data_IF_781779860519
#
_entry.id   IF_781779860519
#
_cell.length_a   1.000
_cell.length_b   1.000
_cell.length_c   1.000
_cell.angle_alpha   90.00
_cell.angle_beta   90.00
_cell.angle_gamma   90.00
#
_symmetry.space_group_name_H-M   'P 1'
#
loop_
_entity.id
_entity.type
_entity.pdbx_description
1 polymer ?
#
# COMPACT_ATOMS: atom_id res chain seq x y z
N UNK A 1 8.78 -5.20 -3.97
CA UNK A 1 8.23 -5.48 -2.32
C UNK A 1 7.80 -6.89 -2.86
N UNK A 2 8.61 -7.82 -1.89
CA UNK A 2 8.43 -9.28 -1.67
C UNK A 2 7.39 -9.53 -0.68
N UNK A 3 7.25 -8.32 0.16
CA UNK A 3 6.40 -8.44 1.57
C UNK A 3 5.00 -9.10 1.26
N UNK A 4 4.38 -8.79 -0.04
CA UNK A 4 2.90 -9.18 -0.40
C UNK A 4 2.79 -10.64 -0.82
N UNK A 5 4.28 -11.20 -1.70
CA UNK A 5 3.82 -12.25 -2.42
C UNK A 5 4.64 -13.11 -0.97
N UNK A 6 5.21 -12.80 0.10
CA UNK A 6 5.17 -14.31 1.44
C UNK A 6 4.09 -13.85 2.40
N UNK A 7 3.40 -12.92 2.24
CA UNK A 7 1.79 -12.55 3.10
C UNK A 7 0.83 -14.13 2.11
N UNK A 8 0.60 -13.97 1.07
CA UNK A 8 -0.04 -14.72 -0.06
C UNK A 8 0.78 -16.44 0.42
N UNK A 9 1.99 -16.43 0.14
CA UNK A 9 2.63 -17.59 0.70
C UNK A 9 2.64 -18.20 1.96
N UNK A 10 2.21 -17.09 3.10
CA UNK A 10 2.11 -17.88 4.77
C UNK A 10 0.77 -18.28 4.51
N UNK A 11 -0.33 -17.42 3.79
CA UNK A 11 -2.01 -17.88 3.49
C UNK A 11 -1.93 -19.06 3.36
N UNK A 12 -0.94 -19.62 1.95
CA UNK A 12 -1.28 -20.44 0.96
C UNK A 12 -0.47 -22.17 1.97
N UNK A 13 0.42 -21.77 2.54
CA UNK A 13 0.81 -22.87 3.80
C UNK A 13 0.19 -22.70 5.07
N UNK A 14 -0.90 -21.58 5.16
CA UNK A 14 -1.86 -22.17 6.20
C UNK A 14 -2.74 -22.74 5.92
N UNK A 15 -3.18 -22.45 4.52
CA UNK A 15 -4.11 -23.39 3.93
C UNK A 15 -4.06 -24.90 3.94
N UNK A 16 -2.51 -24.99 2.97
CA UNK A 16 -2.84 -26.33 2.64
C UNK A 16 -1.97 -27.57 3.81
N UNK A 17 -1.25 -26.73 5.03
CA UNK A 17 -0.76 -27.29 5.65
C UNK A 17 -1.52 -27.81 6.87
N UNK A 18 -2.04 -26.34 7.11
CA UNK A 18 -2.70 -26.31 8.81
C UNK A 18 -1.36 -25.62 9.52
N UNK A 19 0.08 -24.91 9.10
CA UNK A 19 1.08 -25.01 10.11
C UNK A 19 0.81 -23.40 9.90
N UNK A 20 0.69 -22.86 10.58
CA UNK A 20 0.82 -20.90 10.54
C UNK A 20 2.31 -20.97 11.50
N UNK A 21 3.08 -20.52 10.27
CA UNK A 21 4.52 -19.64 11.05
C UNK A 21 4.33 -18.34 11.01
N UNK A 22 4.28 -17.28 11.47
CA UNK A 22 4.63 -16.06 11.60
C UNK A 22 6.12 -15.77 12.01
N UNK A 23 7.25 -16.54 12.46
CA UNK A 23 8.02 -16.30 12.75
C UNK A 23 9.07 -15.60 11.99
N UNK A 24 8.89 -16.09 10.88
CA UNK A 24 9.58 -15.24 9.56
C UNK A 24 9.45 -14.26 9.21
N UNK A 25 7.99 -13.84 9.07
CA UNK A 25 7.51 -12.26 8.92
C UNK A 25 7.69 -11.52 10.24
N UNK A 26 7.94 -11.76 11.16
CA UNK A 26 7.97 -11.31 13.07
C UNK A 26 9.89 -11.00 12.93
N UNK A 27 10.68 -12.12 12.64
CA UNK A 27 12.27 -12.13 12.71
C UNK A 27 12.42 -10.99 11.01
N UNK A 28 11.83 -10.82 10.42
CA UNK A 28 12.01 -10.04 8.82
C UNK A 28 11.74 -9.08 9.81
N UNK A 29 10.80 -8.42 10.44
CA UNK A 29 10.14 -7.18 10.80
C UNK A 29 11.17 -6.67 11.85
N UNK A 30 11.54 -7.43 13.13
CA UNK A 30 12.49 -7.37 13.63
C UNK A 30 13.91 -6.79 13.15
N UNK A 31 14.52 -7.94 12.30
CA UNK A 31 15.95 -7.29 11.58
C UNK A 31 15.49 -6.12 10.71
N UNK A 32 14.54 -5.81 10.25
CA UNK A 32 14.42 -4.19 9.42
C UNK A 32 14.48 -3.13 10.30
N UNK A 33 14.32 -3.32 11.50
CA UNK A 33 14.32 -2.44 12.62
C UNK A 33 15.39 -2.47 13.27
N UNK A 34 15.86 -3.60 13.47
CA UNK A 34 17.72 -3.66 14.51
C UNK A 34 18.62 -3.17 13.44
N UNK A 35 18.14 -3.32 12.00
CA UNK A 35 18.97 -2.50 10.99
C UNK A 35 19.12 -1.28 10.99
N UNK A 36 17.86 -0.72 11.16
CA UNK A 36 17.49 0.65 11.45
C UNK A 36 17.60 1.49 12.60
N UNK A 37 17.93 0.48 13.46
CA UNK A 37 18.41 1.08 14.91
C UNK A 37 17.40 2.31 15.58
N UNK A 38 15.85 1.24 15.13
CA UNK A 38 14.82 1.88 15.49
C UNK A 38 14.06 0.78 16.07
N UNK A 39 13.18 1.38 17.93
CA UNK A 39 12.41 0.38 18.41
C UNK A 39 11.16 0.24 17.72
N UNK A 40 11.29 -1.29 17.84
CA UNK A 40 9.99 -1.54 16.90
C UNK A 40 8.36 -0.66 17.24
N UNK A 41 7.45 -0.32 17.08
CA UNK A 41 6.10 0.43 16.89
C UNK A 41 5.70 -1.01 17.73
N UNK A 42 4.46 -0.23 18.90
CA UNK A 42 3.62 -0.85 19.63
C UNK A 42 2.51 -1.62 18.25
N UNK A 43 2.09 -0.52 17.16
CA UNK A 43 1.28 -0.69 16.08
C UNK A 43 1.53 -1.99 15.35
N UNK A 44 2.87 -2.33 15.26
CA UNK A 44 3.75 -3.06 14.33
C UNK A 44 3.33 -4.34 15.45
N UNK A 45 3.52 -4.74 16.48
CA UNK A 45 3.58 -5.39 17.01
C UNK A 45 1.97 -6.33 16.67
N UNK A 46 0.96 -5.01 17.17
CA UNK A 46 -0.43 -5.56 17.45
C UNK A 46 -0.57 -6.50 15.94
N UNK A 47 -0.46 -5.28 14.59
CA UNK A 47 -0.58 -5.78 13.25
C UNK A 47 -0.17 -7.10 13.02
N UNK A 48 0.79 -7.53 13.94
CA UNK A 48 1.77 -9.22 13.60
C UNK A 48 0.54 -10.23 13.96
N UNK A 49 0.12 -9.80 15.41
CA UNK A 49 -0.75 -10.43 16.65
C UNK A 49 -2.10 -10.60 15.44
N UNK A 50 -2.70 -9.69 15.17
CA UNK A 50 -3.92 -9.60 13.87
C UNK A 50 -3.61 -10.74 13.44
N UNK A 51 -2.58 -10.70 12.15
CA UNK A 51 -2.24 -11.37 10.96
C UNK A 51 -1.92 -13.02 11.50
N UNK A 52 -1.43 -13.04 12.36
CA UNK A 52 -1.27 -14.45 13.03
C UNK A 52 -2.81 -14.93 13.57
N UNK A 53 -3.87 -14.26 14.05
CA UNK A 53 -5.06 -14.66 14.29
C UNK A 53 -5.49 -14.95 13.25
N UNK A 54 -5.34 -14.16 11.95
CA UNK A 54 -6.33 -14.49 10.99
C UNK A 54 -5.82 -15.72 9.61
N UNK A 55 -4.79 -16.28 9.75
CA UNK A 55 -3.64 -17.02 9.62
C UNK A 55 -4.21 -18.63 10.27
N UNK A 56 -4.35 -18.54 11.46
CA UNK A 56 -4.33 -19.08 12.02
C UNK A 56 -6.32 -19.54 11.94
N UNK A 57 -7.10 -18.87 11.77
CA UNK A 57 -8.28 -19.22 11.44
C UNK A 57 -8.13 -20.11 9.93
N UNK A 58 -7.50 -19.50 9.23
CA UNK A 58 -7.19 -20.13 7.90
C UNK A 58 -6.81 -21.43 7.88
N UNK A 59 -5.81 -21.35 9.05
CA UNK A 59 -5.22 -23.31 8.73
C UNK A 59 -6.12 -23.78 9.82
N UNK A 60 -6.87 -23.43 10.43
CA UNK A 60 -7.89 -24.61 11.63
C UNK A 60 -9.16 -24.79 10.51
N UNK A 61 -9.85 -23.79 9.47
CA UNK A 61 -11.21 -24.05 8.61
C UNK A 61 -10.32 -24.84 7.49
N UNK A 62 -9.29 -24.71 7.19
CA UNK A 62 -9.02 -25.16 6.01
C UNK A 62 -9.53 -24.50 4.58
N UNK A 63 -10.24 -23.13 4.80
CA UNK A 63 -10.60 -22.13 3.73
C UNK A 63 -10.18 -20.77 3.83
N UNK A 64 -9.92 -19.91 2.62
CA UNK A 64 -9.99 -18.47 2.88
C UNK A 64 -10.63 -18.28 1.85
N UNK A 65 -11.39 -17.13 2.60
CA UNK A 65 -12.38 -16.43 1.57
C UNK A 65 -11.31 -15.29 1.06
N UNK A 66 -12.23 -14.31 -0.10
CA UNK A 66 -11.46 -13.02 -0.29
C UNK A 66 -11.25 -12.18 0.24
N UNK A 67 -12.30 -12.16 1.11
CA UNK A 67 -12.48 -10.91 2.41
C UNK A 67 -11.25 -11.15 2.98
N UNK A 68 -11.25 -12.37 3.78
CA UNK A 68 -9.76 -12.88 4.29
C UNK A 68 -8.04 -13.02 3.39
N UNK A 69 -8.20 -12.92 2.25
CA UNK A 69 -6.97 -12.88 1.29
C UNK A 69 -6.83 -10.89 1.48
N UNK A 70 -7.73 -10.34 0.92
CA UNK A 70 -7.69 -8.62 0.90
C UNK A 70 -7.18 -8.59 2.13
N UNK A 71 -7.63 -8.98 3.77
CA UNK A 71 -7.69 -8.75 4.91
C UNK A 71 -5.41 -9.16 5.30
N UNK A 72 -5.49 -9.97 4.87
CA UNK A 72 -4.16 -10.68 4.51
C UNK A 72 -2.86 -9.90 4.02
N UNK A 73 -3.48 -9.53 2.56
CA UNK A 73 -2.17 -8.60 1.95
C UNK A 73 -2.24 -6.84 2.20
N UNK A 74 -3.49 -6.86 2.82
CA UNK A 74 -3.58 -5.42 3.96
C UNK A 74 -2.16 -5.15 5.04
N UNK A 75 -1.92 -6.40 5.75
CA UNK A 75 -0.73 -5.56 6.12
C UNK A 75 0.84 -5.44 5.92
N UNK A 76 1.22 -6.20 4.56
CA UNK A 76 2.34 -4.99 4.05
C UNK A 76 2.33 -4.14 3.97
N UNK A 77 1.50 -3.01 3.38
CA UNK A 77 1.13 -1.64 3.34
C UNK A 77 0.96 -1.23 4.91
N UNK A 78 0.07 -1.87 5.68
CA UNK A 78 -0.09 -1.08 7.10
C UNK A 78 1.15 -0.99 7.75
N UNK A 79 1.86 -2.50 7.63
CA UNK A 79 3.10 -2.34 8.81
C UNK A 79 4.25 -1.58 7.84
N UNK A 80 4.32 -1.25 6.31
CA UNK A 80 5.13 -0.67 5.29
C UNK A 80 4.88 1.13 5.94
N UNK A 81 3.82 1.67 6.22
CA UNK A 81 3.59 3.08 6.73
C UNK A 81 3.78 3.05 8.10
N UNK A 82 3.68 2.16 8.95
CA UNK A 82 3.75 2.54 10.41
C UNK A 82 6.06 2.22 10.47
N UNK A 83 6.68 1.29 10.00
CA UNK A 83 8.35 1.38 9.72
C UNK A 83 8.35 2.94 9.33
N UNK A 84 7.91 3.01 8.11
CA UNK A 84 8.43 4.42 7.64
C UNK A 84 7.88 5.71 8.15
N UNK A 85 7.36 5.95 8.83
CA UNK A 85 6.72 7.24 10.10
C UNK A 85 7.96 6.73 10.99
N UNK A 86 7.88 5.86 11.83
CA UNK A 86 9.07 5.23 12.67
C UNK A 86 10.63 6.13 12.05
N UNK A 87 10.46 5.86 11.06
CA UNK A 87 12.44 5.57 10.47
C UNK A 87 12.42 7.62 9.80
N UNK A 88 11.46 8.16 9.62
CA UNK A 88 11.33 9.58 9.18
C UNK A 88 11.02 10.24 10.73
N UNK A 89 10.63 10.01 11.69
CA UNK A 89 10.84 10.57 13.14
C UNK A 89 12.04 10.51 13.53
N UNK A 90 12.43 9.21 13.40
CA UNK A 90 13.90 9.13 14.40
C UNK A 90 14.99 9.86 13.51
N UNK A 91 14.41 9.96 11.98
CA UNK A 91 15.42 10.76 10.80
C UNK A 91 15.46 12.29 11.42
N UNK A 92 14.39 12.78 11.60
CA UNK A 92 14.18 14.34 11.75
C UNK A 92 14.18 14.89 12.66
N UNK A 93 14.56 13.69 13.82
CA UNK A 93 14.76 14.22 15.07
C UNK A 93 16.15 15.14 15.34
N UNK A 94 16.89 14.55 14.38
CA UNK A 94 18.72 14.87 14.30
C UNK A 94 18.89 16.37 13.44
N UNK A 95 17.67 17.03 12.57
CA UNK A 95 17.56 17.13 11.15
C UNK A 95 16.58 18.74 11.40
N UNK A 96 15.08 18.49 11.90
CA UNK A 96 14.43 19.80 11.82
C UNK A 96 13.24 19.47 13.16
N UNK A 97 13.72 20.68 13.68
CA UNK A 97 12.11 20.33 15.31
C UNK A 97 11.18 20.99 14.87
N UNK A 98 9.99 20.10 14.57
CA UNK A 98 8.43 20.21 15.22
C UNK A 98 7.59 19.07 14.17
N UNK A 99 8.30 18.27 12.88
CA UNK A 99 7.28 17.85 12.09
C UNK A 99 7.51 16.49 12.43
N UNK A 100 6.20 15.90 13.11
CA UNK A 100 6.41 14.13 12.96
C UNK A 100 5.80 13.40 11.79
N UNK A 101 6.10 12.17 11.13
CA UNK A 101 5.21 11.79 10.68
C UNK A 101 4.04 10.83 11.20
N UNK A 102 3.02 10.48 10.60
CA UNK A 102 2.11 9.16 11.11
C UNK A 102 1.63 8.11 10.41
N UNK A 103 1.62 7.25 10.65
CA UNK A 103 1.55 5.73 9.43
C UNK A 103 -0.39 6.56 9.69
N UNK A 104 -0.66 5.84 9.08
CA UNK A 104 -2.44 6.49 8.64
C UNK A 104 -3.20 5.17 7.44
N UNK A 105 -4.10 4.12 7.66
CA UNK A 105 -4.87 3.60 6.80
C UNK A 105 -6.09 4.49 6.10
N UNK A 106 -5.20 4.29 4.48
CA UNK A 106 -6.11 5.11 4.09
C UNK A 106 -7.89 5.12 3.95
N UNK A 107 -8.40 4.07 4.76
CA UNK A 107 -10.00 4.66 5.43
C UNK A 107 -9.99 5.53 6.38
N UNK A 108 -8.92 5.56 7.34
CA UNK A 108 -8.97 6.33 7.76
C UNK A 108 -9.21 8.02 7.52
N UNK A 109 -8.67 8.10 6.52
CA UNK A 109 -9.39 9.93 5.28
C UNK A 109 -10.25 9.44 4.84
N UNK A 110 -11.04 8.86 4.59
CA UNK A 110 -12.10 8.65 3.60
C UNK A 110 -11.74 8.10 2.33
N UNK A 111 -10.73 6.99 1.87
CA UNK A 111 -10.99 6.47 0.77
C UNK A 111 -11.77 5.09 1.58
N UNK A 112 -12.90 5.21 0.07
CA UNK A 112 -14.02 4.04 0.42
C UNK A 112 -14.06 3.85 -1.54
N UNK A 113 -14.57 2.02 -1.20
CA UNK A 113 -14.44 1.38 -2.48
C UNK A 113 -15.66 0.90 -2.33
N UNK A 114 -16.19 0.69 -3.59
CA UNK A 114 -17.33 -0.76 -3.79
C UNK A 114 -16.85 -1.68 -2.91
N UNK A 115 -17.74 -2.48 -2.85
CA UNK A 115 -17.54 -3.77 -1.76
C UNK A 115 -16.71 -4.74 -2.71
N UNK A 116 -15.73 -4.97 -2.31
CA UNK A 116 -14.29 -5.93 -2.82
C UNK A 116 -15.14 -7.23 -2.79
N UNK A 117 -15.18 -7.82 -3.76
CA UNK A 117 -15.23 -8.94 -4.29
C UNK A 117 -14.79 -9.91 -5.10
N UNK A 118 -13.64 -9.61 -5.19
CA UNK A 118 -12.46 -10.61 -6.17
C UNK A 118 -12.73 -12.22 -6.01
N UNK A 119 -12.72 -12.85 -7.63
CA UNK A 119 -13.17 -13.76 -7.39
C UNK A 119 -12.38 -15.28 -6.12
N UNK A 120 -12.81 -16.39 -6.07
CA UNK A 120 -12.11 -17.27 -4.98
C UNK A 120 -10.52 -17.52 -5.61
N UNK A 121 -10.99 -16.98 -6.79
CA UNK A 121 -9.06 -17.78 -7.51
C UNK A 121 -8.28 -16.58 -8.27
N UNK A 122 -9.13 -15.13 -7.87
CA UNK A 122 -8.35 -13.91 -8.06
C UNK A 122 -7.27 -13.46 -6.87
N UNK A 123 -6.20 -13.39 -6.43
CA UNK A 123 -5.47 -13.05 -5.54
C UNK A 123 -5.66 -11.98 -5.15
N UNK A 124 -6.54 -11.31 -5.68
CA UNK A 124 -6.72 -9.48 -5.19
C UNK A 124 -7.85 -9.28 -5.77
N UNK A 125 -8.42 -8.43 -4.35
CA UNK A 125 -9.91 -7.58 -5.11
C UNK A 125 -9.30 -6.65 -6.55
N UNK A 126 -10.65 -5.96 -7.05
CA UNK A 126 -10.19 -4.40 -7.95
C UNK A 126 -11.34 -3.93 -7.28
N UNK A 127 -11.40 -3.55 -6.47
CA UNK A 127 -12.50 -2.37 -5.96
C UNK A 127 -12.44 -0.93 -6.55
N UNK A 128 -13.38 -0.45 -6.54
CA UNK A 128 -13.66 0.82 -7.27
C UNK A 128 -13.43 2.19 -6.53
N UNK A 129 -12.85 3.07 -6.54
CA UNK A 129 -13.05 4.03 -5.29
C UNK A 129 -14.27 4.65 -5.70
N UNK A 130 -14.88 4.93 -4.69
CA UNK A 130 -16.31 5.84 -4.34
C UNK A 130 -16.06 7.03 -5.16
N UNK A 131 -16.83 7.99 -5.70
CA UNK A 131 -16.74 9.52 -6.03
C UNK A 131 -16.64 10.34 -4.33
N UNK A 132 -17.55 10.05 -3.74
CA UNK A 132 -17.55 10.51 -2.09
C UNK A 132 -15.97 9.98 -1.06
N UNK A 133 -15.11 9.37 -1.74
CA UNK A 133 -14.10 9.69 -1.31
C UNK A 133 -13.13 10.64 -1.75
N UNK A 134 -13.09 11.07 -2.87
CA UNK A 134 -12.21 12.89 -3.68
C UNK A 134 -13.00 13.83 -2.18
N UNK A 135 -14.22 14.09 -1.36
CA UNK A 135 -15.29 14.66 -0.51
C UNK A 135 -14.40 14.65 0.68
N UNK A 136 -14.05 13.25 1.17
CA UNK A 136 -13.98 12.88 2.50
C UNK A 136 -12.36 12.97 2.83
N UNK A 137 -11.61 12.95 1.54
CA UNK A 137 -10.00 13.03 1.60
C UNK A 137 -9.94 14.63 2.07
N UNK A 138 -10.13 15.66 0.88
CA UNK A 138 -10.47 16.52 0.85
C UNK A 138 -10.31 17.05 2.26
N UNK A 139 -11.51 16.78 2.76
CA UNK A 139 -12.18 16.90 4.24
C UNK A 139 -10.89 16.91 5.33
N UNK A 140 -10.18 15.55 5.00
CA UNK A 140 -9.19 15.29 6.14
C UNK A 140 -8.28 15.99 5.99
N UNK A 141 -7.74 15.82 4.67
CA UNK A 141 -6.13 16.49 4.45
C UNK A 141 -6.04 18.21 3.94
N UNK A 142 -6.99 18.24 3.63
CA UNK A 142 -6.70 19.88 3.16
C UNK A 142 -6.31 21.15 4.41
N UNK A 143 -7.24 20.72 5.68
CA UNK A 143 -6.58 21.35 6.75
C UNK A 143 -5.20 21.84 7.16
N UNK A 144 -4.93 19.90 7.10
CA UNK A 144 -3.29 20.23 7.57
C UNK A 144 -2.22 20.77 6.49
N UNK A 145 -2.59 21.59 5.75
CA UNK A 145 -1.89 22.13 5.09
C UNK A 145 -1.59 23.37 5.66
N UNK A 146 -2.52 23.85 5.97
CA UNK A 146 -2.61 25.11 7.16
C UNK A 146 -1.96 24.82 8.81
N UNK A 147 -1.97 23.72 9.09
CA UNK A 147 -1.12 23.81 10.37
C UNK A 147 -0.64 22.11 10.19
N UNK A 148 0.71 22.12 9.48
CA UNK A 148 1.79 20.72 10.15
C UNK A 148 1.65 20.00 11.24
N UNK A 149 0.78 19.51 11.69
CA UNK A 149 0.98 19.31 13.25
C UNK A 149 1.45 17.54 12.74
N UNK A 150 1.58 17.45 11.48
CA UNK A 150 2.67 15.89 11.37
C UNK A 150 2.29 15.72 9.82
N UNK A 151 3.26 15.02 9.19
CA UNK A 151 3.26 14.41 8.18
C UNK A 151 2.64 13.25 7.77
N UNK A 152 1.01 12.93 6.43
CA UNK A 152 0.77 12.02 6.74
C UNK A 152 1.38 10.77 5.88
N UNK A 153 1.61 9.80 6.17
CA UNK A 153 2.13 8.39 5.66
C UNK A 153 1.51 7.15 5.46
N UNK A 154 0.55 7.68 4.00
CA UNK A 154 -0.94 6.95 4.00
C UNK A 154 -0.25 5.39 3.05
N UNK A 155 -1.42 4.20 3.95
CA UNK A 155 -1.39 3.54 2.98
C UNK A 155 -1.52 3.20 1.46
N UNK A 156 -0.91 3.09 0.64
CA UNK A 156 -1.26 2.74 -0.72
C UNK A 156 -1.95 1.31 -0.90
N UNK A 157 -2.71 1.36 -2.21
CA UNK A 157 -3.16 -0.34 -2.98
C UNK A 157 -4.61 -0.65 -2.02
N UNK A 158 -4.80 -0.31 -0.68
CA UNK A 158 -5.68 -0.49 -0.32
C UNK A 158 -6.97 0.35 0.35
N UNK A 159 -7.91 0.01 0.66
CA UNK A 159 -9.65 1.07 1.21
C UNK A 159 -10.32 0.05 2.03
N UNK A 160 -11.30 0.60 2.20
CA UNK A 160 -12.36 -0.50 2.84
C UNK A 160 -13.89 0.04 1.89
N UNK A 161 -14.79 -1.15 2.04
CA UNK A 161 -15.94 -0.52 1.51
C UNK A 161 -16.96 0.01 2.69
N UNK A 162 -18.14 0.23 2.13
CA UNK A 162 -19.16 0.98 3.22
C UNK A 162 -19.43 0.46 4.05
N UNK A 163 -19.15 -1.13 4.29
CA UNK A 163 -19.42 -1.64 5.81
C UNK A 163 -18.37 -2.17 6.64
N UNK A 164 -16.93 -1.52 6.17
CA UNK A 164 -15.48 -1.43 6.93
C UNK A 164 -15.02 -2.86 6.46
N UNK A 165 -15.43 -3.12 5.12
CA UNK A 165 -14.46 -4.31 4.90
C UNK A 165 -13.02 -4.01 4.06
N UNK A 166 -11.81 -4.71 4.85
CA UNK A 166 -11.08 -3.66 3.60
C UNK A 166 -10.93 -4.65 2.10
N UNK A 167 -10.46 -3.41 1.37
CA UNK A 167 -10.43 -4.17 -0.13
C UNK A 167 -8.96 -3.59 -0.52
N UNK A 168 -9.18 -4.29 -1.84
CA UNK A 168 -7.89 -3.70 -2.25
C UNK A 168 -7.79 -3.57 -3.81
N UNK A 169 -7.26 -2.79 -4.64
CA UNK A 169 -7.69 -1.71 -5.70
C UNK A 169 -7.01 -1.86 -6.57
N UNK A 170 -6.44 -3.41 -6.52
CA UNK A 170 -6.00 -4.37 -7.44
C UNK A 170 -4.07 -3.80 -8.06
N UNK A 171 -4.11 -4.42 -9.48
CA UNK A 171 -2.44 -3.89 -9.61
C UNK A 171 -2.10 -2.36 -9.75
N UNK A 172 -0.76 -2.32 -9.72
CA UNK A 172 -0.65 -0.61 -9.77
C UNK A 172 -1.64 0.41 -8.61
N UNK A 173 -2.32 -0.45 -7.69
CA UNK A 173 -3.19 0.25 -6.76
C UNK A 173 -2.83 1.11 -5.27
N UNK A 174 -1.44 0.97 -5.65
CA UNK A 174 -0.50 2.34 -4.83
C UNK A 174 -0.23 3.81 -5.35
N UNK A 175 -0.44 3.30 -7.26
CA UNK A 175 -0.05 4.70 -7.86
C UNK A 175 -1.39 5.50 -7.84
N UNK A 176 -2.32 4.82 -8.02
CA UNK A 176 -3.92 5.03 -7.76
C UNK A 176 -4.20 5.65 -6.80
N UNK A 177 -3.72 5.58 -5.56
CA UNK A 177 -3.61 5.76 -4.56
C UNK A 177 -3.52 7.37 -4.25
N UNK A 178 -2.03 7.50 -4.78
CA UNK A 178 -1.65 8.51 -4.96
C UNK A 178 -2.13 9.84 -5.52
N UNK A 179 -2.39 9.32 -6.41
CA UNK A 179 -3.52 9.96 -7.65
C UNK A 179 -4.65 10.76 -7.18
N UNK A 180 -5.53 9.89 -6.41
CA UNK A 180 -6.64 10.28 -6.26
C UNK A 180 -6.68 11.14 -4.98
N UNK A 181 -5.61 10.96 -4.05
CA UNK A 181 -5.11 11.70 -3.08
C UNK A 181 -4.82 13.13 -3.84
N UNK A 182 -4.18 13.11 -4.90
CA UNK A 182 -3.53 14.54 -5.66
C UNK A 182 -4.62 15.23 -5.90
N UNK A 183 -5.27 14.64 -6.50
CA UNK A 183 -6.70 15.14 -7.07
C UNK A 183 -7.75 15.95 -6.00
N UNK A 184 -7.65 15.08 -4.89
CA UNK A 184 -8.63 15.50 -3.68
C UNK A 184 -8.08 16.58 -3.08
N UNK A 185 -6.72 16.69 -3.03
CA UNK A 185 -6.30 17.89 -2.11
C UNK A 185 -5.79 19.05 -3.41
N UNK A 186 -5.94 18.98 -4.31
CA UNK A 186 -5.66 20.02 -5.83
C UNK A 186 -4.35 20.02 -5.43
N UNK A 187 -3.28 18.87 -5.56
CA UNK A 187 -2.22 18.90 -5.44
C UNK A 187 -1.46 19.69 -7.06
N UNK A 188 -0.61 20.07 -6.87
CA UNK A 188 0.25 20.94 -8.07
C UNK A 188 0.86 19.48 -9.07
N UNK A 189 1.23 18.48 -8.44
CA UNK A 189 1.47 17.19 -8.76
C UNK A 189 1.96 16.06 -7.94
N UNK A 190 1.58 15.22 -8.50
CA UNK A 190 1.54 13.74 -8.15
C UNK A 190 3.30 12.97 -8.41
N UNK A 191 4.52 12.73 -7.30
CA UNK A 191 5.74 12.14 -7.42
C UNK A 191 5.28 10.27 -7.36
N UNK A 192 5.53 9.58 -8.44
CA UNK A 192 5.70 8.51 -8.16
C UNK A 192 7.29 8.19 -8.37
N UNK A 193 7.83 7.64 -7.04
CA UNK A 193 9.05 7.05 -7.32
C UNK A 193 9.26 5.18 -7.21
N UNK A 194 10.18 4.82 -8.55
CA UNK A 194 10.12 4.12 -8.75
C UNK A 194 11.65 3.40 -8.75
N UNK A 195 12.19 2.18 -8.80
CA UNK A 195 13.63 1.69 -9.13
C UNK A 195 14.06 1.54 -10.41
N UNK A 196 13.50 2.52 -11.50
CA UNK A 196 13.73 3.12 -12.94
C UNK A 196 13.56 4.37 -12.73
N UNK A 197 14.81 4.81 -13.40
CA UNK A 197 14.98 6.49 -13.93
C UNK A 197 13.51 6.52 -14.91
N UNK A 198 12.23 6.84 -14.27
CA UNK A 198 10.99 7.19 -14.94
C UNK A 198 10.52 6.52 -16.24
N UNK A 199 9.93 6.59 -17.09
CA UNK A 199 9.01 6.05 -18.24
C UNK A 199 10.71 5.96 -19.06
N UNK A 200 10.53 4.81 -19.43
CA UNK A 200 11.79 4.03 -20.28
C UNK A 200 11.53 4.09 -21.95
N UNK A 201 11.78 4.41 -23.06
CA UNK A 201 11.36 4.35 -24.44
C UNK A 201 10.73 2.91 -25.17
N UNK A 202 11.50 1.80 -24.22
CA UNK A 202 10.70 0.37 -23.96
C UNK A 202 11.49 0.20 -23.03
N UNK A 203 11.02 -1.44 -22.46
CA UNK A 203 11.73 -2.25 -21.40
C UNK A 203 13.31 -2.59 -21.49
N UNK A 204 14.08 -1.33 -20.44
CA UNK A 204 15.36 -1.98 -20.88
C UNK A 204 16.17 -3.17 -20.52
N UNK A 205 15.09 -4.19 -19.79
CA UNK A 205 15.62 -5.31 -19.34
C UNK A 205 15.56 -6.44 -20.97
N UNK A 206 14.74 -5.83 -21.86
CA UNK A 206 14.52 -6.15 -23.22
C UNK A 206 15.31 -5.46 -24.31
N UNK A 207 15.48 -4.66 -23.99
CA UNK A 207 16.17 -3.68 -25.00
C UNK A 207 17.83 -2.95 -23.82
N UNK A 208 18.95 -3.02 -24.08
CA UNK A 208 19.42 -1.95 -22.98
C UNK A 208 19.93 -0.91 -23.56
N UNK A 209 19.58 -0.30 -24.54
CA UNK A 209 19.57 0.64 -25.27
C UNK A 209 18.20 1.56 -24.68
N UNK A 210 17.44 1.36 -24.40
CA UNK A 210 16.46 2.05 -23.74
C UNK A 210 16.23 3.25 -23.34
N UNK A 211 16.08 4.35 -24.17
CA UNK A 211 16.04 5.60 -23.20
C UNK A 211 15.51 6.33 -22.32
N UNK A 212 15.77 7.43 -20.89
CA UNK A 212 14.34 7.66 -20.50
C UNK A 212 13.53 8.57 -20.99
N UNK A 213 12.33 9.21 -21.14
CA UNK A 213 11.73 9.80 -21.81
C UNK A 213 10.84 10.96 -20.80
N UNK A 214 11.70 12.14 -21.26
CA UNK A 214 11.89 13.10 -20.67
C UNK A 214 9.92 13.70 -20.49
N UNK A 215 9.51 13.78 -21.09
CA UNK A 215 8.35 14.04 -21.20
C UNK A 215 7.44 13.46 -22.02
N UNK A 216 5.84 13.11 -21.00
CA UNK A 216 4.84 12.72 -22.00
C UNK A 216 3.40 12.76 -21.53
N UNK A 217 2.79 13.17 -22.50
CA UNK A 217 1.17 13.44 -22.06
C UNK A 217 0.73 12.10 -21.28
N UNK A 218 -0.60 12.87 -20.81
CA UNK A 218 -1.47 11.74 -19.98
C UNK A 218 -1.84 10.82 -21.13
N UNK A 219 -2.78 11.01 -22.26
CA UNK A 219 -2.96 9.97 -23.22
C UNK A 219 -2.07 9.09 -23.63
N UNK A 220 -0.94 9.74 -23.67
CA UNK A 220 0.61 8.57 -24.27
C UNK A 220 0.92 7.77 -22.92
N UNK A 221 1.01 8.52 -21.59
CA UNK A 221 1.20 7.45 -20.43
C UNK A 221 -0.20 6.49 -20.04
N UNK A 222 -0.86 6.61 -20.67
CA UNK A 222 -2.20 5.68 -20.72
C UNK A 222 -2.06 4.73 -21.64
N UNK A 223 -1.84 4.91 -22.82
CA UNK A 223 -1.58 3.75 -23.95
C UNK A 223 -0.45 3.33 -23.29
N UNK A 224 0.48 3.81 -22.74
CA UNK A 224 1.83 3.02 -22.84
C UNK A 224 1.83 1.44 -21.37
N UNK A 225 0.36 2.45 -20.22
CA UNK A 225 0.59 1.63 -19.25
C UNK A 225 -0.82 0.38 -19.96
N UNK A 226 -1.80 0.40 -20.47
CA UNK A 226 -2.38 -0.68 -21.45
C UNK A 226 -2.29 -1.74 -21.96
N UNK A 227 -0.71 -1.02 -22.64
CA UNK A 227 -0.12 -2.34 -23.47
C UNK A 227 1.32 -2.65 -23.00
N UNK A 228 1.25 -2.27 -21.70
CA UNK A 228 2.30 -3.27 -20.95
C UNK A 228 3.59 -2.54 -20.32
N UNK A 229 3.56 -1.11 -20.62
CA UNK A 229 4.82 -0.61 -19.70
C UNK A 229 4.11 -0.32 -18.41
N UNK A 230 5.10 -1.36 -17.25
CA UNK A 230 4.25 -0.56 -16.43
C UNK A 230 4.79 0.83 -15.36
N UNK A 231 4.22 1.72 -16.15
CA UNK A 231 4.01 3.15 -16.18
C UNK A 231 3.13 3.92 -15.04
N UNK A 232 1.93 3.95 -15.17
CA UNK A 232 0.77 4.28 -13.91
C UNK A 232 -0.41 3.45 -14.00
N UNK A 233 -0.71 3.26 -13.46
CA UNK A 233 -2.09 2.40 -13.02
C UNK A 233 -3.08 2.86 -13.87
N UNK A 234 -4.11 2.09 -15.23
CA UNK A 234 -4.47 2.60 -16.03
C UNK A 234 -5.84 3.54 -15.67
N UNK A 235 -6.30 3.52 -14.47
CA UNK A 235 -7.39 4.03 -14.48
C UNK A 235 -6.92 5.45 -13.35
N UNK A 236 -5.58 5.70 -12.92
CA UNK A 236 -4.79 6.91 -12.28
C UNK A 236 -5.11 8.38 -12.97
#
# INVERSE_FOLDING_TARGET
>A
GSTTNKLLAAADKALKTGIVDIKEVKEFQEGVFKELGIPMPEKVAELIEELHRILSGVGLLREISARARDRIVSFGERISVQVFAAVFNQTLENQMEEVKAKGIDSWEIGMLTTSGGGSADSAFSQAEILPSSYTSIALHLRPLKDKYDHVPIITGYIAQDSEGKITTLGRDGSDLTATVIGASILASEVQIWKDVSGIMTTDPRVVPAARPVGVLTFEEAAELSTFGAKVVHPAA
#
